data_IF_005883418891
#
_entry.id   IF_005883418891
#
_cell.length_a   1.000
_cell.length_b   1.000
_cell.length_c   1.000
_cell.angle_alpha   90.00
_cell.angle_beta   90.00
_cell.angle_gamma   90.00
#
_symmetry.space_group_name_H-M   'P 1'
#
loop_
_entity.id
_entity.type
_entity.pdbx_description
1 polymer ?
#
# COMPACT_ATOMS: atom_id res chain seq x y z
N UNK A 1 -19.82 -11.02 5.09
CA UNK A 1 -18.72 -10.71 3.59
C UNK A 1 -18.88 -12.03 3.28
N UNK A 2 -18.66 -12.25 2.05
CA UNK A 2 -18.42 -13.38 1.25
C UNK A 2 -16.50 -13.60 1.46
N UNK A 3 -15.80 -12.53 1.39
CA UNK A 3 -14.51 -12.91 1.93
C UNK A 3 -14.09 -13.65 3.14
N UNK A 4 -15.23 -13.90 3.89
CA UNK A 4 -15.34 -14.94 5.22
C UNK A 4 -15.16 -16.21 4.67
N UNK A 5 -16.50 -16.49 3.95
CA UNK A 5 -16.69 -17.82 2.91
C UNK A 5 -15.68 -18.25 2.11
N UNK A 6 -15.06 -17.32 1.55
CA UNK A 6 -13.51 -17.65 0.53
C UNK A 6 -12.31 -18.12 2.07
N UNK A 7 -12.31 -17.34 2.96
CA UNK A 7 -11.09 -17.79 3.98
C UNK A 7 -11.39 -19.29 4.27
N UNK A 8 -12.65 -19.34 4.70
CA UNK A 8 -12.73 -20.47 5.13
C UNK A 8 -12.88 -21.88 4.70
N UNK A 9 -12.43 -21.77 2.91
CA UNK A 9 -12.12 -22.57 1.56
C UNK A 9 -10.75 -23.19 1.56
N UNK A 10 -9.73 -21.81 2.41
CA UNK A 10 -8.71 -22.63 1.59
C UNK A 10 -7.83 -23.07 2.47
N UNK A 11 -6.60 -23.40 1.89
CA UNK A 11 -5.88 -24.60 2.50
C UNK A 11 -4.07 -24.06 2.44
N UNK A 12 -3.81 -24.01 3.57
CA UNK A 12 -2.45 -23.79 3.54
C UNK A 12 -1.44 -23.88 2.43
N UNK A 13 -1.02 -22.78 2.15
CA UNK A 13 0.11 -22.89 0.79
C UNK A 13 1.61 -23.66 0.99
N UNK A 14 2.14 -23.86 0.46
CA UNK A 14 3.59 -24.18 0.93
C UNK A 14 4.25 -23.33 1.29
N UNK A 15 4.18 -22.48 1.96
CA UNK A 15 4.64 -21.49 3.35
C UNK A 15 3.94 -22.23 4.92
N UNK A 16 2.62 -23.01 4.38
CA UNK A 16 1.85 -23.06 5.51
C UNK A 16 0.89 -21.91 5.96
N UNK A 17 0.68 -20.95 5.36
CA UNK A 17 -0.11 -19.65 5.49
C UNK A 17 -1.45 -19.66 4.41
N UNK A 18 -2.20 -19.09 4.97
CA UNK A 18 -3.57 -18.83 4.26
C UNK A 18 -3.23 -17.35 3.61
N UNK A 19 -2.96 -17.24 2.34
CA UNK A 19 -2.84 -16.53 1.06
C UNK A 19 -3.78 -15.34 0.77
N UNK A 20 -3.41 -14.29 0.92
CA UNK A 20 -4.28 -13.33 0.65
C UNK A 20 -4.07 -13.00 -1.37
N UNK A 21 -3.34 -13.74 -1.72
CA UNK A 21 -3.31 -13.90 -3.13
C UNK A 21 -4.54 -14.71 -3.51
N UNK A 22 -4.53 -15.99 -2.58
CA UNK A 22 -5.83 -17.09 -2.86
C UNK A 22 -7.16 -16.46 -2.99
N UNK A 23 -7.22 -15.20 -2.32
CA UNK A 23 -8.60 -14.75 -1.63
C UNK A 23 -8.65 -13.88 -2.72
N UNK A 24 -7.42 -13.30 -3.70
CA UNK A 24 -7.62 -12.05 -4.78
C UNK A 24 -8.13 -13.27 -5.75
N UNK A 25 -7.52 -14.54 -6.07
CA UNK A 25 -8.13 -15.70 -7.17
C UNK A 25 -8.99 -15.87 -7.07
N UNK A 26 -9.64 -15.93 -5.97
CA UNK A 26 -11.50 -16.24 -6.02
C UNK A 26 -12.21 -15.51 -6.67
N UNK A 27 -11.57 -14.00 -6.00
CA UNK A 27 -12.76 -12.51 -6.92
C UNK A 27 -12.51 -12.64 -8.20
N UNK A 28 -10.98 -12.98 -8.82
CA UNK A 28 -10.79 -12.64 -10.25
C UNK A 28 -11.49 -13.86 -11.04
N UNK A 29 -11.70 -15.19 -10.11
CA UNK A 29 -12.05 -16.19 -10.25
C UNK A 29 -13.73 -15.93 -10.81
N UNK A 30 -14.67 -15.08 -10.03
CA UNK A 30 -15.92 -14.55 -10.08
C UNK A 30 -16.64 -13.71 -11.11
N UNK A 31 -15.11 -12.86 -11.42
CA UNK A 31 -15.34 -11.97 -12.34
C UNK A 31 -15.52 -10.30 -11.34
N UNK A 32 -15.16 -10.73 -10.24
CA UNK A 32 -16.16 -9.60 -9.37
C UNK A 32 -14.61 -8.47 -9.17
N UNK A 33 -13.32 -9.17 -9.10
CA UNK A 33 -12.30 -8.46 -8.77
C UNK A 33 -12.20 -7.56 -9.63
N UNK A 34 -11.43 -5.96 -8.62
CA UNK A 34 -11.48 -4.86 -9.34
C UNK A 34 -10.02 -4.45 -9.13
N UNK A 35 -9.46 -3.37 -9.77
CA UNK A 35 -7.88 -2.89 -9.51
C UNK A 35 -8.17 -1.19 -9.81
N UNK A 36 -7.43 -0.63 -8.93
CA UNK A 36 -6.90 0.85 -9.23
C UNK A 36 -5.43 0.74 -9.47
N UNK A 37 -4.88 1.82 -10.46
CA UNK A 37 -3.03 1.98 -10.29
C UNK A 37 -3.22 3.51 -9.40
N UNK A 38 -2.03 3.08 -8.42
CA UNK A 38 -1.54 4.26 -7.33
C UNK A 38 -0.77 5.21 -8.05
N UNK A 39 -1.60 6.55 -8.30
CA UNK A 39 -0.70 7.91 -8.35
C UNK A 39 0.49 8.27 -7.01
N UNK A 40 1.49 8.04 -7.77
CA UNK A 40 2.25 8.70 -6.51
C UNK A 40 3.65 7.23 -5.86
N UNK A 41 3.51 7.10 -4.46
CA UNK A 41 4.79 6.15 -4.64
C UNK A 41 3.73 4.86 -3.20
N UNK A 42 4.22 4.05 -3.37
CA UNK A 42 4.19 2.84 -2.71
C UNK A 42 5.28 2.17 -1.77
N UNK A 43 5.61 2.14 -0.22
CA UNK A 43 7.02 1.83 0.00
C UNK A 43 5.98 1.00 1.21
N UNK A 44 7.25 -0.34 1.17
CA UNK A 44 7.27 -0.92 2.95
C UNK A 44 8.44 -0.79 3.79
N UNK A 45 8.53 -0.78 5.02
CA UNK A 45 8.86 -0.91 5.90
C UNK A 45 9.48 -2.40 6.65
N UNK A 46 9.70 -2.96 5.87
CA UNK A 46 9.95 -4.71 6.51
C UNK A 46 11.64 -4.64 6.69
N UNK A 47 12.10 -3.50 6.66
CA UNK A 47 13.90 -3.79 6.75
C UNK A 47 14.43 -1.78 7.07
N UNK A 48 15.57 -2.17 7.74
CA UNK A 48 15.90 -0.92 8.75
C UNK A 48 15.87 0.24 7.04
N UNK A 49 16.30 -0.42 6.30
CA UNK A 49 17.16 0.48 5.10
C UNK A 49 15.38 1.40 4.29
N UNK A 50 14.68 0.34 3.94
CA UNK A 50 13.01 0.72 3.96
C UNK A 50 12.63 1.38 4.60
N UNK A 51 12.08 1.63 5.77
CA UNK A 51 12.21 2.06 7.35
C UNK A 51 12.48 3.30 7.44
N UNK A 52 14.17 3.57 6.78
CA UNK A 52 14.55 4.88 6.90
C UNK A 52 13.80 5.74 5.77
N UNK A 53 13.98 5.00 4.46
CA UNK A 53 13.22 5.27 2.74
C UNK A 53 11.81 5.93 3.32
N UNK A 54 11.14 5.30 3.69
CA UNK A 54 9.59 5.25 4.22
C UNK A 54 9.52 6.74 4.69
N UNK A 55 10.56 6.17 6.47
CA UNK A 55 10.20 8.07 6.77
C UNK A 55 10.71 9.43 6.27
N UNK A 56 12.03 8.87 5.82
CA UNK A 56 12.04 10.63 4.21
C UNK A 56 11.24 10.74 3.50
N UNK A 57 10.44 9.84 2.84
CA UNK A 57 9.21 9.97 2.46
C UNK A 57 8.20 10.89 2.74
N UNK A 58 7.57 10.40 3.75
CA UNK A 58 6.80 10.84 4.51
C UNK A 58 6.90 12.43 4.68
N UNK A 59 8.52 12.40 5.20
CA UNK A 59 8.82 13.69 5.70
C UNK A 59 9.30 14.59 4.80
N UNK A 60 9.21 14.53 3.95
CA UNK A 60 9.81 15.54 2.55
C UNK A 60 8.81 15.60 1.96
N UNK A 61 7.50 14.83 1.15
CA UNK A 61 5.97 14.39 0.54
C UNK A 61 5.20 14.33 1.28
N UNK A 62 4.72 14.42 2.65
CA UNK A 62 3.99 13.77 3.08
C UNK A 62 3.33 12.82 2.86
N UNK A 63 2.01 12.43 3.54
CA UNK A 63 1.16 10.71 2.98
C UNK A 63 1.13 10.60 1.64
N UNK A 64 1.92 11.00 1.07
CA UNK A 64 1.54 10.58 -0.65
C UNK A 64 0.83 11.70 -0.98
N UNK A 65 1.11 12.68 -0.65
CA UNK A 65 0.12 14.48 -1.88
C UNK A 65 0.92 15.06 -2.87
N UNK A 66 0.58 14.56 -3.79
CA UNK A 66 0.73 14.37 -5.16
C UNK A 66 0.76 16.47 -5.21
N UNK A 67 0.02 17.14 -4.60
CA UNK A 67 -0.49 18.38 -4.80
C UNK A 67 0.14 19.69 -4.55
N UNK A 68 1.53 18.91 -4.32
CA UNK A 68 2.93 19.66 -4.24
C UNK A 68 2.63 21.02 -3.61
N UNK A 69 3.15 20.74 -1.85
CA UNK A 69 3.37 21.85 -1.16
C UNK A 69 4.16 21.15 -0.17
N UNK A 70 5.74 21.15 -0.75
CA UNK A 70 6.85 20.83 -0.60
C UNK A 70 6.84 21.95 1.42
N UNK A 71 7.11 21.53 2.24
CA UNK A 71 7.42 22.07 3.41
C UNK A 71 8.38 22.99 3.37
N UNK A 72 9.21 22.46 2.80
CA UNK A 72 10.35 23.83 2.11
C UNK A 72 9.57 24.56 1.37
N UNK A 73 8.93 24.58 0.63
CA UNK A 73 8.22 25.79 -0.11
C UNK A 73 7.48 26.49 0.81
N UNK A 74 6.84 26.01 1.73
CA UNK A 74 5.84 26.56 2.54
C UNK A 74 7.00 27.40 3.80
N UNK A 75 8.07 27.10 4.05
CA UNK A 75 8.97 27.60 4.77
C UNK A 75 9.89 29.27 3.85
N UNK A 76 10.03 28.65 2.35
CA UNK A 76 9.87 30.15 1.71
C UNK A 76 8.88 31.15 1.50
N UNK A 77 8.32 30.65 1.57
CA UNK A 77 7.28 31.57 1.61
C UNK A 77 6.86 32.33 2.61
N UNK A 78 6.81 31.64 3.90
CA UNK A 78 6.93 32.59 5.11
C UNK A 78 7.58 33.46 5.14
N UNK A 79 8.98 33.23 4.66
CA UNK A 79 10.17 34.21 4.80
C UNK A 79 10.11 35.56 4.12
N UNK A 80 9.04 35.61 3.39
CA UNK A 80 8.74 37.42 2.70
C UNK A 80 7.79 38.32 3.24
#
# INVERSE_FOLDING_TARGET
>A
SQVFDIIRGLKPSGRGELEITDVNNAYIAQGTMSYEILDGWWTDAGTFESLHRASNLVATGGANHLDGESPAMLLEAAAG
#
